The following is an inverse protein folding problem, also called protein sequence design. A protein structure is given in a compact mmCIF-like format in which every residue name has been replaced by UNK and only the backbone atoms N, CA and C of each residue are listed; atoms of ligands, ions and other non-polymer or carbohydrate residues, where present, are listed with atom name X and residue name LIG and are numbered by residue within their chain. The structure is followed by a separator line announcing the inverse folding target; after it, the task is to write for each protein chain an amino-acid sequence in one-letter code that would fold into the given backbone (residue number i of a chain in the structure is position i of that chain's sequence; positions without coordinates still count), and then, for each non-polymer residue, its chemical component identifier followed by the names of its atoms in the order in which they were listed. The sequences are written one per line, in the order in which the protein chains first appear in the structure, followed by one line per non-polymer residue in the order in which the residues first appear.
data_IF_540494422466
#
_entry.id   IF_540494422466
#
_cell.length_a   1.000
_cell.length_b   1.000
_cell.length_c   1.000
_cell.angle_alpha   90.00
_cell.angle_beta   90.00
_cell.angle_gamma   90.00
#
_symmetry.space_group_name_H-M   'P 1'
#
loop_
_entity.id
_entity.type
_entity.pdbx_description
1 polymer ?
#
# COMPACT_ATOMS: atom_id res chain seq x y z
N UNK A 1 30.87 59.67 34.87
CA UNK A 1 30.39 58.13 34.12
C UNK A 1 28.92 58.31 34.15
N UNK A 2 28.33 59.15 33.22
CA UNK A 2 26.63 58.74 32.72
C UNK A 2 26.22 58.72 31.14
N UNK A 3 27.04 57.80 30.44
CA UNK A 3 26.94 57.69 29.22
C UNK A 3 26.01 56.42 28.95
N UNK A 4 26.06 55.76 29.56
CA UNK A 4 25.53 53.83 28.92
C UNK A 4 24.68 53.39 29.08
N UNK A 5 23.89 53.99 30.34
CA UNK A 5 22.43 54.03 30.38
C UNK A 5 21.42 54.15 29.64
N UNK A 6 21.61 54.98 29.00
CA UNK A 6 20.90 55.88 27.91
C UNK A 6 20.76 55.18 26.67
N UNK A 7 21.72 54.34 25.88
CA UNK A 7 21.79 53.54 25.14
C UNK A 7 20.73 52.07 24.90
N UNK A 8 21.16 51.96 26.15
CA UNK A 8 20.27 50.60 25.79
C UNK A 8 18.59 51.12 26.11
N UNK A 9 18.03 52.01 26.83
CA UNK A 9 16.55 52.17 26.56
C UNK A 9 16.09 52.28 25.27
N UNK A 10 16.73 53.04 24.54
CA UNK A 10 16.38 53.40 23.16
C UNK A 10 16.20 51.88 22.30
N UNK A 11 17.39 51.05 21.96
CA UNK A 11 17.29 49.51 21.54
C UNK A 11 15.99 48.58 21.67
N UNK A 12 15.63 48.29 23.56
CA UNK A 12 14.67 47.69 23.82
C UNK A 12 13.29 48.00 23.19
N UNK A 13 12.91 49.38 23.21
CA UNK A 13 11.55 50.24 23.16
C UNK A 13 11.54 50.36 21.28
N UNK A 14 12.57 49.76 20.83
CA UNK A 14 12.42 49.92 19.22
C UNK A 14 12.19 47.92 18.67
N UNK A 15 12.78 47.26 19.40
CA UNK A 15 12.57 45.66 19.25
C UNK A 15 11.23 45.62 19.42
N UNK A 16 10.89 46.03 20.97
CA UNK A 16 9.24 45.97 21.41
C UNK A 16 8.23 46.13 19.95
N UNK A 17 8.94 47.36 19.58
CA UNK A 17 7.43 47.75 18.03
C UNK A 17 7.58 47.49 17.06
N UNK A 18 9.16 46.70 16.68
CA UNK A 18 8.87 45.82 15.63
C UNK A 18 7.70 44.44 16.05
N UNK A 19 8.20 43.94 17.37
CA UNK A 19 7.63 42.75 17.04
C UNK A 19 5.91 42.62 17.76
N UNK A 20 5.77 43.85 18.04
CA UNK A 20 3.96 44.40 18.16
C UNK A 20 3.59 44.55 16.95
N UNK A 21 4.42 45.11 15.50
CA UNK A 21 3.70 45.27 14.15
C UNK A 21 4.01 44.44 13.82
N UNK A 22 4.42 43.14 13.91
CA UNK A 22 4.08 41.76 13.23
C UNK A 22 3.21 41.03 13.94
N UNK A 23 2.33 41.65 14.41
CA UNK A 23 1.37 40.81 15.05
C UNK A 23 -0.17 40.88 14.81
N UNK A 24 -0.30 41.61 13.57
CA UNK A 24 -1.48 42.66 13.36
C UNK A 24 -1.69 41.67 11.68
N UNK A 25 -1.74 40.52 11.39
CA UNK A 25 -2.11 40.35 10.32
C UNK A 25 -3.71 41.05 10.01
N UNK A 26 -3.35 41.58 9.26
CA UNK A 26 -4.65 42.46 8.52
C UNK A 26 -6.08 41.30 8.20
N UNK A 27 -7.29 41.85 8.44
CA UNK A 27 -8.27 40.67 8.49
C UNK A 27 -8.44 40.57 6.65
N UNK A 28 -7.47 41.56 6.19
CA UNK A 28 -7.40 41.01 4.55
C UNK A 28 -6.31 39.59 4.15
N UNK A 29 -5.24 39.65 4.83
CA UNK A 29 -4.43 38.32 4.44
C UNK A 29 -4.96 37.01 5.61
N UNK A 30 -5.62 37.16 6.41
CA UNK A 30 -6.22 36.11 7.35
C UNK A 30 -7.38 35.53 6.38
N UNK A 31 -8.27 36.31 5.47
CA UNK A 31 -9.24 36.11 4.20
C UNK A 31 -8.42 34.99 3.06
N UNK A 32 -7.45 35.83 2.87
CA UNK A 32 -6.51 35.37 2.00
C UNK A 32 -5.98 34.30 2.16
N UNK A 33 -5.46 34.14 2.99
CA UNK A 33 -4.71 32.24 3.98
C UNK A 33 -6.25 31.28 3.89
N UNK A 34 -6.83 32.13 4.39
CA UNK A 34 -8.34 30.92 4.59
C UNK A 34 -9.04 30.73 3.13
N UNK A 35 -8.57 31.25 1.69
CA UNK A 35 -9.09 30.90 0.52
C UNK A 35 -8.03 30.07 0.03
N UNK A 36 -7.00 30.05 0.46
CA UNK A 36 -5.53 29.44 0.13
C UNK A 36 -6.04 27.62 -0.05
N UNK A 37 -5.73 27.67 2.14
CA UNK A 37 -6.37 26.92 2.29
C UNK A 37 -7.26 25.63 2.17
N UNK A 38 -8.50 26.52 2.26
CA UNK A 38 -9.54 25.89 1.16
C UNK A 38 -9.60 25.22 -0.24
N UNK A 39 -8.80 26.32 -0.65
CA UNK A 39 -8.41 25.70 -1.94
C UNK A 39 -7.68 24.81 -2.36
N UNK A 40 -6.40 24.49 -1.74
CA UNK A 40 -6.01 23.32 -1.04
C UNK A 40 -6.23 22.19 -1.05
N UNK A 41 -7.40 22.33 0.57
CA UNK A 41 -8.33 21.29 0.84
C UNK A 41 -9.26 20.77 -0.45
N UNK A 42 -9.70 21.54 -0.63
CA UNK A 42 -10.36 20.87 -2.29
C UNK A 42 -9.11 20.03 -3.27
N UNK A 43 -8.22 20.38 -3.58
CA UNK A 43 -7.12 19.73 -4.63
C UNK A 43 -6.98 18.77 -3.75
N UNK A 44 -5.98 18.20 -2.24
CA UNK A 44 -6.06 17.12 -1.80
C UNK A 44 -6.97 16.20 -1.62
N UNK A 45 -8.15 16.36 -1.39
CA UNK A 45 -9.18 15.70 -1.71
C UNK A 45 -9.65 15.13 -2.81
N UNK A 46 -9.49 16.29 -3.97
CA UNK A 46 -9.43 15.18 -5.20
C UNK A 46 -8.64 14.54 -5.32
N UNK A 47 -7.75 14.57 -5.01
CA UNK A 47 -6.47 13.87 -5.34
C UNK A 47 -6.25 12.20 -4.55
N UNK A 48 -7.20 12.54 -3.40
CA UNK A 48 -7.55 11.17 -2.55
C UNK A 48 -8.56 10.16 -3.33
N UNK A 49 -9.85 11.13 -4.06
CA UNK A 49 -10.44 10.52 -4.63
C UNK A 49 -9.83 9.68 -5.96
N UNK A 50 -8.95 10.56 -6.85
CA UNK A 50 -8.52 9.96 -7.64
C UNK A 50 -7.65 8.69 -7.77
N UNK A 51 -6.85 8.81 -6.47
CA UNK A 51 -6.04 7.94 -6.20
C UNK A 51 -7.11 6.39 -5.40
N UNK A 52 -7.83 6.64 -5.58
CA UNK A 52 -8.99 5.29 -4.70
C UNK A 52 -9.42 5.31 -6.48
N UNK A 53 -9.67 5.95 -7.20
CA UNK A 53 -10.40 5.36 -8.23
C UNK A 53 -8.65 4.69 -9.08
N UNK A 54 -7.83 5.39 -8.99
CA UNK A 54 -6.44 4.06 -9.89
C UNK A 54 -6.57 2.67 -8.51
N UNK A 55 -7.00 2.63 -7.48
CA UNK A 55 -6.54 1.59 -6.57
C UNK A 55 -7.65 0.62 -7.03
N UNK A 56 -8.94 1.06 -7.26
CA UNK A 56 -10.23 0.25 -7.44
C UNK A 56 -9.66 -0.23 -9.05
N UNK A 57 -9.47 0.31 -10.04
CA UNK A 57 -9.09 0.03 -11.51
C UNK A 57 -7.55 -1.26 -11.29
N UNK A 58 -6.70 -1.30 -10.75
CA UNK A 58 -5.63 -1.43 -10.23
C UNK A 58 -5.96 -3.07 -9.72
N UNK A 59 -6.94 -3.09 -8.49
CA UNK A 59 -7.71 -4.45 -7.68
C UNK A 59 -8.29 -4.91 -9.28
N UNK A 60 -8.97 -4.64 -9.96
CA UNK A 60 -9.88 -5.11 -11.40
C UNK A 60 -8.56 -5.78 -12.17
N UNK A 61 -7.71 -4.97 -12.37
CA UNK A 61 -7.37 -5.30 -13.60
C UNK A 61 -5.73 -5.87 -13.48
N UNK A 62 -5.09 -5.78 -12.62
CA UNK A 62 -3.43 -5.94 -12.55
C UNK A 62 -3.00 -6.88 -10.98
N UNK A 63 -2.18 -6.82 -11.03
CA UNK A 63 -1.77 -7.83 -10.27
C UNK A 63 -1.45 -7.28 -8.43
N UNK A 64 -1.67 -8.69 -7.73
CA UNK A 64 -1.42 -8.27 -6.30
C UNK A 64 -0.43 -6.85 -5.51
N UNK A 65 0.99 -6.97 -6.43
CA UNK A 65 1.65 -5.84 -6.27
C UNK A 65 1.58 -4.71 -6.28
N UNK A 66 0.77 -4.14 -7.56
CA UNK A 66 0.61 -3.00 -8.33
C UNK A 66 -1.03 -2.62 -6.99
N UNK A 67 -1.41 -3.35 -6.98
CA UNK A 67 -2.71 -3.16 -6.08
C UNK A 67 -2.31 -2.60 -4.96
N UNK A 68 -1.60 -3.25 -4.17
CA UNK A 68 -1.15 -3.09 -2.48
C UNK A 68 -0.55 -1.42 -3.21
N UNK A 69 0.54 -1.32 -3.86
CA UNK A 69 1.13 -0.10 -4.24
C UNK A 69 0.25 1.36 -4.47
N UNK A 70 -0.87 1.18 -4.78
CA UNK A 70 -2.20 1.79 -5.15
C UNK A 70 -2.64 1.95 -4.10
N UNK A 71 -2.96 0.92 -2.99
CA UNK A 71 -3.79 0.84 -1.77
C UNK A 71 -2.56 1.87 -1.13
N UNK A 72 -1.86 1.38 -0.85
CA UNK A 72 -0.94 2.43 0.01
C UNK A 72 -0.98 3.59 -0.08
N UNK A 73 -0.22 4.34 -1.99
CA UNK A 73 -0.80 5.60 -2.32
C UNK A 73 -1.99 6.45 -2.20
N UNK A 74 -3.16 5.70 -2.21
CA UNK A 74 -4.78 6.10 -1.78
C UNK A 74 -4.53 6.10 -0.45
N UNK A 75 -4.30 5.58 0.89
CA UNK A 75 -3.64 5.86 2.07
C UNK A 75 -3.60 7.18 2.64
N UNK A 76 -1.81 7.03 2.03
CA UNK A 76 -1.17 8.42 2.40
C UNK A 76 -2.03 9.54 1.60
N UNK A 77 -2.67 9.54 0.66
CA UNK A 77 -3.46 10.94 0.07
C UNK A 77 -4.52 11.22 1.13
N UNK A 78 -5.53 10.15 1.07
CA UNK A 78 -6.64 10.77 1.96
C UNK A 78 -6.58 10.88 3.73
N UNK A 79 -4.83 10.28 4.18
CA UNK A 79 -4.60 11.38 5.15
C UNK A 79 -4.63 12.70 5.24
N UNK A 80 -3.59 13.19 4.09
CA UNK A 80 -3.14 14.36 3.72
C UNK A 80 -4.46 14.82 3.62
N UNK A 81 -5.32 14.62 2.95
CA UNK A 81 -6.79 15.34 2.66
C UNK A 81 -7.56 15.19 4.27
N UNK A 82 -7.32 14.60 4.97
CA UNK A 82 -8.34 14.54 6.19
C UNK A 82 -9.58 13.74 6.14
N UNK A 83 -9.49 12.59 5.08
CA UNK A 83 -10.79 11.90 4.46
C UNK A 83 -10.35 10.59 4.94
N UNK A 84 -8.91 9.96 5.62
CA UNK A 84 -8.92 8.57 5.76
C UNK A 84 -9.50 8.15 6.36
N UNK A 85 -10.35 6.83 5.97
CA UNK A 85 -11.78 6.36 6.72
C UNK A 85 -10.75 4.59 7.05
N UNK A 86 -10.59 4.25 8.05
CA UNK A 86 -9.70 3.00 8.95
C UNK A 86 -10.08 1.85 8.47
N UNK A 87 -11.53 1.52 8.31
CA UNK A 87 -12.34 0.29 7.84
C UNK A 87 -12.55 0.40 6.63
N UNK A 88 -12.43 1.29 5.76
CA UNK A 88 -12.85 1.00 4.59
C UNK A 88 -10.83 0.65 4.40
N UNK A 89 -10.33 1.14 4.41
CA UNK A 89 -8.87 0.66 4.10
C UNK A 89 -8.66 -0.29 4.24
N UNK A 90 -9.23 -1.19 5.71
CA UNK A 90 -9.08 -2.44 6.11
C UNK A 90 -9.92 -3.31 4.83
N UNK A 91 -11.43 -3.10 4.87
CA UNK A 91 -12.26 -3.31 3.65
C UNK A 91 -10.84 -3.77 2.22
N UNK A 92 -10.58 -2.65 1.51
CA UNK A 92 -10.09 -2.88 0.68
C UNK A 92 -8.60 -3.84 0.66
N UNK A 93 -7.98 -3.78 1.52
CA UNK A 93 -7.21 -4.82 1.92
C UNK A 93 -7.34 -5.85 1.81
N UNK A 94 -8.65 -6.35 2.53
CA UNK A 94 -8.97 -7.67 2.47
C UNK A 94 -9.44 -8.55 1.26
N UNK A 95 -10.00 -7.37 0.07
CA UNK A 95 -10.28 -7.33 -0.72
C UNK A 95 -8.92 -7.80 -1.44
N UNK A 96 -7.85 -7.12 -1.51
CA UNK A 96 -6.73 -7.13 -2.28
C UNK A 96 -6.41 -8.75 -1.89
N UNK A 97 -6.01 -9.25 -0.50
CA UNK A 97 -5.49 -10.16 -0.58
C UNK A 97 -6.60 -11.49 -0.75
N UNK A 98 -7.59 -11.16 -0.67
CA UNK A 98 -8.84 -12.73 -1.47
C UNK A 98 -8.30 -12.29 -2.79
N UNK A 99 -8.48 -11.83 -3.51
CA UNK A 99 -8.57 -11.77 -4.80
C UNK A 99 -6.67 -12.40 -4.97
N UNK A 100 -6.00 -12.06 -4.51
CA UNK A 100 -4.44 -12.96 -4.53
C UNK A 100 -4.11 -13.98 -4.22
N UNK A 101 -5.48 -14.59 -3.50
CA UNK A 101 -5.25 -15.62 -2.39
C UNK A 101 -5.94 -16.40 -4.12
N UNK A 102 -6.46 -15.90 -4.51
CA UNK A 102 -7.66 -16.55 -5.35
C UNK A 102 -7.09 -16.96 -6.88
N UNK A 103 -5.82 -15.84 -7.68
CA UNK A 103 -5.28 -15.89 -8.24
C UNK A 103 -3.89 -16.78 -7.50
N UNK A 104 -3.51 -17.07 -6.64
CA UNK A 104 -2.38 -17.85 -6.59
C UNK A 104 -2.54 -19.16 -6.52
N UNK A 105 -4.36 -19.81 -6.40
CA UNK A 105 -4.46 -21.19 -6.51
C UNK A 105 -4.73 -21.67 -7.99
N UNK A 106 -5.07 -20.40 -8.83
CA UNK A 106 -5.29 -20.86 -10.00
C UNK A 106 -3.87 -20.88 -10.69
N UNK A 107 -3.11 -19.71 -10.10
CA UNK A 107 -1.41 -20.17 -10.50
C UNK A 107 -0.73 -21.75 -10.66
N UNK A 108 -1.23 -22.04 -9.57
CA UNK A 108 -0.56 -23.39 -8.91
C UNK A 108 -1.44 -24.44 -9.74
N UNK A 109 -2.58 -24.46 -9.54
CA UNK A 109 -3.38 -25.33 -10.73
C UNK A 109 -2.85 -25.44 -12.48
N UNK A 110 -2.79 -23.90 -12.70
CA UNK A 110 -2.25 -24.35 -14.31
C UNK A 110 -0.69 -24.72 -14.27
N UNK A 111 0.31 -24.55 -13.53
CA UNK A 111 1.44 -24.75 -13.48
C UNK A 111 1.56 -26.05 -12.94
N UNK A 112 1.34 -26.94 -12.83
CA UNK A 112 1.04 -27.84 -12.28
C UNK A 112 0.78 -28.55 -13.30
N UNK A 113 -0.11 -28.39 -13.96
CA UNK A 113 -0.25 -29.17 -15.39
C UNK A 113 0.77 -28.61 -16.50
N UNK A 114 1.14 -27.43 -16.29
CA UNK A 114 2.19 -27.56 -17.38
C UNK A 114 3.54 -28.15 -16.56
N UNK A 115 3.53 -28.59 -15.83
CA UNK A 115 4.98 -29.47 -14.93
C UNK A 115 5.89 -28.22 -14.94
N UNK A 116 5.51 -27.07 -14.32
CA UNK A 116 6.21 -26.22 -13.86
C UNK A 116 6.57 -25.96 -12.24
N UNK A 117 6.81 -27.11 -12.07
CA UNK A 117 7.05 -27.37 -10.28
C UNK A 117 7.12 -25.99 -9.50
N UNK A 118 8.60 -25.33 -9.96
CA UNK A 118 8.87 -24.47 -9.28
C UNK A 118 8.03 -23.21 -9.17
N UNK A 119 7.60 -22.93 -10.18
CA UNK A 119 6.48 -21.84 -10.15
C UNK A 119 5.65 -22.14 -9.83
N UNK A 120 4.51 -23.71 -9.69
CA UNK A 120 3.46 -23.79 -8.37
C UNK A 120 3.99 -23.91 -7.67
N UNK A 121 5.21 -23.86 -6.94
CA UNK A 121 5.93 -23.66 -5.48
C UNK A 121 5.58 -22.20 -5.04
N UNK A 122 5.75 -21.44 -5.91
CA UNK A 122 6.02 -20.09 -5.37
C UNK A 122 4.55 -19.91 -5.51
N UNK A 123 3.48 -19.95 -6.34
CA UNK A 123 2.11 -19.61 -6.48
C UNK A 123 1.91 -20.30 -5.02
N UNK A 124 1.81 -21.64 -4.73
CA UNK A 124 1.93 -22.35 -2.95
C UNK A 124 1.98 -21.48 -1.88
N UNK A 125 3.30 -21.25 -1.95
CA UNK A 125 4.06 -20.18 -0.83
C UNK A 125 3.22 -18.76 -0.89
N UNK A 126 2.72 -18.24 -2.24
CA UNK A 126 2.44 -17.29 -2.18
C UNK A 126 0.78 -17.15 -1.26
N UNK A 127 -0.06 -18.16 -2.13
CA UNK A 127 -1.54 -18.86 -1.26
C UNK A 127 -1.47 -18.68 0.22
N UNK A 128 -0.24 -19.27 0.82
CA UNK A 128 0.13 -19.93 2.06
C UNK A 128 -0.05 -18.15 3.23
N UNK A 129 0.86 -17.39 2.61
CA UNK A 129 1.22 -16.32 2.99
C UNK A 129 -0.32 -15.30 3.33
N UNK A 130 -0.90 -15.34 2.08
CA UNK A 130 -1.99 -14.54 1.78
C UNK A 130 -3.32 -14.59 2.68
N UNK A 131 -3.26 -16.47 3.31
CA UNK A 131 -4.54 -17.08 4.00
C UNK A 131 -3.84 -16.73 5.34
N UNK A 132 -2.16 -16.44 5.37
CA UNK A 132 -2.39 -16.08 7.19
C UNK A 132 -2.78 -14.62 6.97
N UNK A 133 -2.35 -13.88 6.18
CA UNK A 133 -3.00 -12.13 6.36
C UNK A 133 -4.49 -12.20 6.60
N UNK A 134 -5.27 -12.90 5.44
CA UNK A 134 -6.47 -13.03 5.71
C UNK A 134 -6.81 -13.85 7.10
N UNK A 135 -6.17 -14.57 7.92
CA UNK A 135 -7.11 -15.45 9.01
C UNK A 135 -7.56 -16.67 8.21
N UNK A 136 -7.42 -17.09 6.94
CA UNK A 136 -8.11 -17.81 6.39
C UNK A 136 -7.49 -19.33 6.38
N UNK A 137 -5.75 -19.36 6.76
CA UNK A 137 -4.90 -20.55 6.87
C UNK A 137 -5.60 -21.92 7.20
N UNK A 138 -5.10 -22.68 6.47
CA UNK A 138 -5.45 -24.17 6.87
C UNK A 138 -4.26 -24.76 6.86
N UNK A 139 -3.72 -25.78 7.53
CA UNK A 139 -2.58 -26.18 7.27
C UNK A 139 -3.05 -27.41 6.80
N UNK A 140 -4.01 -28.16 6.96
CA UNK A 140 -4.77 -29.26 6.29
C UNK A 140 -4.58 -29.05 5.35
N UNK A 141 -5.39 -28.14 4.55
CA UNK A 141 -5.51 -27.75 3.12
C UNK A 141 -4.18 -27.42 2.13
N UNK A 142 -3.02 -26.91 3.08
CA UNK A 142 -1.64 -26.35 2.26
C UNK A 142 -1.09 -27.92 2.29
N UNK A 143 -1.00 -29.14 3.31
CA UNK A 143 -0.74 -30.25 3.17
C UNK A 143 -1.14 -30.66 1.97
N UNK A 144 -2.40 -30.61 1.63
CA UNK A 144 -3.03 -31.71 0.27
C UNK A 144 -2.76 -30.42 -1.08
N UNK A 145 -2.40 -29.51 -0.78
CA UNK A 145 -1.90 -28.75 -2.00
C UNK A 145 -0.41 -28.95 -1.82
N UNK A 146 0.22 -29.21 -1.16
CA UNK A 146 1.72 -29.98 -0.79
C UNK A 146 2.29 -31.16 -1.66
N UNK A 147 1.34 -32.05 -0.52
CA UNK A 147 1.29 -33.45 -1.42
C UNK A 147 0.77 -33.88 -3.04
N UNK A 148 -0.24 -32.94 -3.51
CA UNK A 148 -0.37 -32.56 -4.70
C UNK A 148 0.76 -32.40 -5.38
N UNK A 149 1.90 -31.29 -5.53
CA UNK A 149 2.62 -30.89 -5.84
C UNK A 149 3.98 -31.89 -6.13
N UNK A 150 4.30 -32.59 -4.92
CA UNK A 150 5.23 -33.59 -4.60
C UNK A 150 4.78 -35.05 -5.55
N UNK A 151 3.48 -35.44 -5.81
CA UNK A 151 2.65 -36.43 -6.06
C UNK A 151 3.02 -36.27 -7.93
N UNK A 152 3.14 -35.31 -8.38
CA UNK A 152 3.10 -34.77 -9.55
C UNK A 152 4.33 -34.89 -9.94
N UNK A 153 5.46 -34.15 -9.29
CA UNK A 153 6.95 -34.30 -9.42
C UNK A 153 7.15 -35.61 -9.27
N UNK A 154 6.96 -36.54 -8.44
CA UNK A 154 7.51 -37.99 -8.33
C UNK A 154 7.23 -39.16 -9.95
N UNK A 155 5.53 -38.65 -10.04
CA UNK A 155 4.73 -39.09 -11.27
C UNK A 155 5.81 -38.66 -12.83
N UNK A 156 6.11 -37.94 -12.84
CA UNK A 156 7.17 -36.86 -13.97
C UNK A 156 8.68 -37.75 -13.94
N UNK A 157 9.28 -37.97 -12.98
CA UNK A 157 10.37 -38.82 -12.71
C UNK A 157 10.16 -40.32 -13.10
N UNK A 158 9.57 -40.95 -12.43
CA UNK A 158 9.35 -42.10 -12.53
C UNK A 158 8.66 -42.36 -14.55
N UNK A 159 8.01 -41.61 -15.17
CA UNK A 159 8.03 -41.72 -16.73
C UNK A 159 9.07 -41.24 -17.18
N UNK A 160 10.24 -40.59 -16.92
CA UNK A 160 11.27 -40.04 -17.46
C UNK A 160 12.37 -41.63 -17.38
N UNK A 161 12.15 -42.27 -16.20
CA UNK A 161 12.96 -43.66 -16.06
C UNK A 161 12.86 -44.73 -16.77
N UNK A 162 11.31 -44.49 -17.12
CA UNK A 162 10.91 -45.92 -17.97
C UNK A 162 10.97 -45.52 -19.42
N UNK A 163 11.00 -43.96 -19.76
CA UNK A 163 11.20 -44.01 -20.86
C UNK A 163 12.78 -43.73 -21.72
N UNK A 164 13.49 -44.04 -20.56
CA UNK A 164 15.04 -44.19 -20.88
C UNK A 164 15.70 -45.17 -21.15
N UNK A 165 14.76 -46.41 -20.60
CA UNK A 165 15.15 -47.81 -20.21
C UNK A 165 14.68 -48.50 -22.20
N UNK A 166 14.20 -48.16 -22.66
CA UNK A 166 13.68 -48.31 -24.22
C UNK A 166 14.51 -48.38 -25.27
N UNK A 167 15.90 -47.38 -24.74
CA UNK A 167 17.07 -47.33 -26.33
C UNK A 167 18.30 -48.50 -26.23
N UNK A 168 18.00 -49.36 -25.96
CA UNK A 168 18.91 -50.72 -25.97
C UNK A 168 18.67 -51.84 -26.89
#
# INVERSE_FOLDING_TARGET
MTGLHFRFFTITAAIISILLLASIASPQDEAINSLDEKAKQRLLKREAANALYRFKLRLAKEGFYSGRVALNVWRSTAVDAGTFDKDQYNEFKTQLYEKSNNDSLKCFEEFILEENYYDANVCLQTWRMHSKELGTYSQTEYEALKKTLTDAKTAKASEAKTTGNTKD
#
